data_IF_569338500650
#
_entry.id   IF_569338500650
#
_cell.length_a   1.000
_cell.length_b   1.000
_cell.length_c   1.000
_cell.angle_alpha   90.00
_cell.angle_beta   90.00
_cell.angle_gamma   90.00
#
_symmetry.space_group_name_H-M   'P 1'
#
loop_
_entity.id
_entity.type
_entity.pdbx_description
1 polymer ?
#
# COMPACT_ATOMS: atom_id res chain seq x y z
N UNK A 1 -3.35 18.80 -26.00
CA UNK A 1 -4.15 18.17 -25.97
C UNK A 1 -4.02 17.04 -25.08
N UNK A 2 -4.79 16.76 -23.95
CA UNK A 2 -4.68 15.83 -22.84
C UNK A 2 -4.51 14.52 -23.41
N UNK A 3 -3.37 14.01 -23.30
CA UNK A 3 -3.43 12.59 -23.47
C UNK A 3 -3.06 11.72 -22.63
N UNK A 4 -3.37 11.23 -21.65
CA UNK A 4 -3.31 10.41 -20.31
C UNK A 4 -2.85 8.89 -21.02
N UNK A 5 -1.54 8.23 -20.40
CA UNK A 5 -2.04 6.88 -21.75
C UNK A 5 -3.07 6.14 -20.72
N UNK A 6 -3.11 6.05 -19.46
CA UNK A 6 -3.97 5.32 -18.64
C UNK A 6 -4.83 6.54 -17.95
N UNK A 7 -6.17 6.05 -17.98
CA UNK A 7 -7.16 7.08 -17.63
C UNK A 7 -8.37 6.37 -16.62
N UNK A 8 -7.92 6.86 -15.14
CA UNK A 8 -9.21 5.99 -14.25
C UNK A 8 -10.67 6.29 -13.57
N UNK A 9 -11.27 6.08 -13.43
CA UNK A 9 -12.79 6.33 -12.43
C UNK A 9 -13.26 5.99 -11.50
N UNK A 10 -13.45 6.66 -10.96
CA UNK A 10 -14.14 5.73 -9.33
C UNK A 10 -15.38 6.44 -9.05
N UNK A 11 -16.06 5.74 -8.73
CA UNK A 11 -17.89 6.65 -7.79
C UNK A 11 -17.53 6.12 -6.57
N UNK A 12 -17.01 7.40 -5.47
CA UNK A 12 -16.93 6.85 -4.24
C UNK A 12 -18.52 6.66 -3.31
N UNK A 13 -19.31 6.65 -4.23
CA UNK A 13 -20.51 6.31 -3.34
C UNK A 13 -21.76 5.29 -4.41
N UNK A 14 -21.35 4.89 -5.66
CA UNK A 14 -21.45 3.92 -5.94
C UNK A 14 -20.58 2.28 -6.28
N UNK A 15 -19.31 2.51 -5.48
CA UNK A 15 -17.89 1.73 -5.59
C UNK A 15 -18.07 1.37 -7.51
N UNK A 16 -18.65 2.04 -8.56
CA UNK A 16 -18.29 2.19 -10.10
C UNK A 16 -17.01 2.70 -10.43
N UNK A 17 -16.38 1.85 -10.71
CA UNK A 17 -14.40 2.15 -10.93
C UNK A 17 -14.60 1.29 -12.25
N UNK A 18 -13.88 2.25 -13.67
CA UNK A 18 -13.66 1.88 -14.70
C UNK A 18 -12.52 2.02 -15.29
N UNK A 19 -11.80 1.66 -16.25
CA UNK A 19 -9.89 2.03 -16.38
C UNK A 19 -10.03 1.86 -18.04
N UNK A 20 -9.49 2.87 -19.07
CA UNK A 20 -9.25 3.11 -19.90
C UNK A 20 -7.89 3.52 -20.54
N UNK A 21 -7.08 2.47 -21.59
CA UNK A 21 -5.99 2.75 -21.64
C UNK A 21 -5.81 3.38 -23.80
N UNK A 22 -4.75 4.77 -23.66
CA UNK A 22 -5.13 5.47 -24.94
C UNK A 22 -4.06 4.23 -25.54
N UNK A 23 -5.24 4.34 -26.86
CA UNK A 23 -4.35 3.14 -28.40
C UNK A 23 -4.44 3.82 -29.52
N UNK A 24 -4.07 4.57 -30.06
CA UNK A 24 -4.38 4.72 -31.56
C UNK A 24 -5.21 6.19 -31.23
N UNK A 25 -4.65 6.80 -30.02
CA UNK A 25 -5.57 8.20 -30.03
C UNK A 25 -7.40 7.94 -29.14
N UNK A 26 -7.65 6.71 -29.07
CA UNK A 26 -8.92 6.30 -28.64
C UNK A 26 -8.41 5.58 -27.24
N UNK A 27 -9.65 5.70 -26.11
CA UNK A 27 -9.48 5.18 -25.30
C UNK A 27 -10.37 3.78 -24.89
N UNK A 28 -9.58 2.64 -24.81
CA UNK A 28 -10.20 0.94 -24.64
C UNK A 28 -10.05 0.68 -23.24
N UNK A 29 -11.19 0.17 -23.06
CA UNK A 29 -11.55 -0.35 -21.73
C UNK A 29 -10.11 -0.97 -21.19
N UNK A 30 -9.99 -1.24 -20.26
CA UNK A 30 -9.24 -2.05 -19.27
C UNK A 30 -9.96 -2.81 -18.57
N UNK A 31 -9.66 -4.51 -19.03
CA UNK A 31 -10.61 -5.82 -18.36
C UNK A 31 -9.78 -5.76 -17.11
N UNK A 32 -10.89 -6.05 -16.30
CA UNK A 32 -10.24 -6.30 -14.83
C UNK A 32 -10.00 -7.88 -14.47
N UNK A 33 -9.11 -8.15 -13.98
CA UNK A 33 -8.59 -9.30 -13.70
C UNK A 33 -9.47 -10.18 -12.64
N UNK A 34 -9.48 -11.22 -12.01
CA UNK A 34 -10.29 -12.22 -11.54
C UNK A 34 -10.85 -11.44 -9.72
N UNK A 35 -9.88 -10.72 -9.68
CA UNK A 35 -10.33 -9.85 -8.29
C UNK A 35 -11.06 -8.47 -8.29
N UNK A 36 -10.78 -8.01 -9.98
CA UNK A 36 -11.74 -6.57 -10.02
C UNK A 36 -10.83 -6.05 -10.45
N UNK A 37 -9.48 -6.01 -10.41
CA UNK A 37 -8.32 -5.12 -10.52
C UNK A 37 -7.84 -4.18 -12.09
N UNK A 38 -7.79 -3.43 -12.31
CA UNK A 38 -7.17 -2.79 -13.64
C UNK A 38 -5.73 -2.81 -13.75
N UNK A 39 -5.32 -3.21 -14.93
CA UNK A 39 -3.70 -3.31 -15.22
C UNK A 39 -3.29 -2.40 -15.77
N UNK A 40 -2.55 -1.31 -14.96
CA UNK A 40 -1.95 0.01 -15.57
C UNK A 40 -0.40 -0.45 -16.02
N UNK A 41 -0.22 -0.47 -17.25
CA UNK A 41 1.14 -0.61 -18.11
C UNK A 41 2.30 0.68 -17.63
N UNK A 42 1.18 1.64 -17.53
CA UNK A 42 2.45 2.94 -16.97
C UNK A 42 2.88 2.75 -15.44
N UNK A 43 2.10 2.57 -14.92
CA UNK A 43 2.82 2.22 -13.45
C UNK A 43 2.87 0.63 -13.24
N UNK A 44 3.38 0.07 -13.81
CA UNK A 44 3.13 -1.99 -14.04
C UNK A 44 2.80 -2.05 -12.06
N UNK A 45 1.22 -1.47 -12.05
CA UNK A 45 0.67 -1.65 -10.69
C UNK A 45 -0.52 -2.43 -11.39
N UNK A 46 -1.47 -2.64 -10.50
CA UNK A 46 -2.91 -2.56 -10.16
C UNK A 46 -3.47 -1.93 -9.80
N UNK A 47 -4.70 -1.35 -10.28
CA UNK A 47 -5.87 0.04 -9.49
C UNK A 47 -7.19 -1.18 -9.31
N UNK A 48 -7.71 -1.23 -7.97
CA UNK A 48 -8.80 -0.97 -7.77
C UNK A 48 -9.25 -1.03 -6.63
N UNK A 49 -10.42 -1.39 -5.93
CA UNK A 49 -11.10 -1.07 -4.84
C UNK A 49 -10.75 -1.55 -3.60
N UNK A 50 -9.94 -0.98 -2.89
CA UNK A 50 -9.85 -1.66 -1.39
C UNK A 50 -11.05 -0.72 -0.26
N UNK A 51 -11.30 -1.60 0.95
CA UNK A 51 -11.99 -0.64 2.01
C UNK A 51 -12.68 0.65 1.40
N UNK A 52 -13.28 0.64 0.26
CA UNK A 52 -14.11 1.61 -0.41
C UNK A 52 -13.23 2.72 -1.00
N UNK A 53 -12.17 2.37 -1.12
CA UNK A 53 -11.25 3.28 -1.52
C UNK A 53 -10.56 3.13 -2.82
N UNK A 54 -10.18 3.55 -3.76
CA UNK A 54 -8.95 3.41 -5.06
C UNK A 54 -8.04 3.08 -4.45
N UNK A 55 -7.28 2.10 -4.18
CA UNK A 55 -5.92 1.79 -3.80
C UNK A 55 -4.97 1.22 -5.39
N UNK A 56 -3.57 1.41 -5.03
CA UNK A 56 -2.44 0.83 -6.07
C UNK A 56 -2.29 -0.74 -5.05
N UNK A 57 -2.43 -1.82 -6.30
CA UNK A 57 -1.82 -2.96 -5.89
C UNK A 57 -0.79 -3.16 -7.11
N UNK A 58 0.53 -3.98 -6.47
CA UNK A 58 1.31 -4.82 -6.65
C UNK A 58 0.76 -5.65 -7.81
N UNK A 59 1.66 -5.80 -8.74
CA UNK A 59 1.52 -7.18 -9.75
C UNK A 59 1.50 -8.59 -8.87
N UNK A 60 1.82 -8.75 -7.52
CA UNK A 60 1.81 -9.78 -6.46
C UNK A 60 0.51 -9.57 -5.97
N UNK A 61 -0.80 -8.79 -5.87
CA UNK A 61 -1.81 -8.76 -5.43
C UNK A 61 -1.48 -7.86 -3.91
N UNK A 62 -0.88 -7.74 -3.64
CA UNK A 62 -0.90 -6.67 -2.20
C UNK A 62 -1.07 -5.17 -2.28
N UNK A 63 -1.56 -4.60 -1.56
CA UNK A 63 -2.10 -2.95 -1.26
C UNK A 63 -0.79 -2.38 -1.14
N UNK A 64 -0.11 -1.29 -1.83
CA UNK A 64 0.82 -0.12 -1.96
C UNK A 64 0.16 0.15 -0.88
N UNK A 65 1.29 0.05 0.32
CA UNK A 65 0.86 1.37 1.53
C UNK A 65 1.60 3.00 1.19
N UNK A 66 0.48 3.79 1.60
CA UNK A 66 0.63 5.73 1.16
C UNK A 66 2.01 5.54 2.34
N UNK A 67 2.71 6.67 2.03
CA UNK A 67 3.77 7.18 2.65
C UNK A 67 3.31 7.60 4.09
N UNK A 68 2.40 7.73 4.21
CA UNK A 68 1.61 8.02 6.18
C UNK A 68 1.76 6.50 6.28
N UNK A 69 1.32 5.29 5.92
CA UNK A 69 0.89 4.40 6.43
C UNK A 69 2.22 3.68 6.64
N UNK A 70 3.04 3.75 5.55
CA UNK A 70 4.63 3.49 6.08
C UNK A 70 5.41 4.41 7.43
N UNK A 71 5.17 5.61 7.62
CA UNK A 71 5.55 6.05 8.38
C UNK A 71 4.91 5.74 10.25
N UNK A 72 3.50 5.91 9.91
CA UNK A 72 2.79 4.97 11.37
C UNK A 72 3.36 3.50 11.04
N UNK A 73 3.63 2.87 10.19
CA UNK A 73 4.56 1.73 10.80
C UNK A 73 5.93 1.81 11.07
N UNK A 74 6.70 2.67 10.25
CA UNK A 74 7.77 2.34 10.92
C UNK A 74 7.92 2.82 12.71
N UNK A 75 6.83 4.06 13.18
CA UNK A 75 6.70 4.74 14.41
C UNK A 75 6.63 3.49 15.64
N UNK A 76 5.66 2.80 15.33
CA UNK A 76 4.75 1.76 15.59
C UNK A 76 5.83 0.53 15.73
N UNK A 77 6.65 0.13 14.81
CA UNK A 77 7.74 -0.66 15.32
C UNK A 77 9.18 -0.40 16.21
N UNK A 78 9.15 1.24 15.74
CA UNK A 78 10.04 1.50 16.79
C UNK A 78 10.29 1.73 18.16
N UNK A 79 8.67 1.98 18.67
CA UNK A 79 7.91 1.72 20.24
C UNK A 79 8.04 0.51 20.24
N UNK A 80 7.86 -0.37 19.67
CA UNK A 80 7.38 -1.48 20.30
C UNK A 80 9.03 -2.25 20.18
N UNK A 81 9.76 -2.49 19.59
CA UNK A 81 11.48 -1.78 19.96
C UNK A 81 11.51 -1.89 20.80
N UNK A 82 11.57 -0.18 21.13
CA UNK A 82 12.27 0.30 22.75
C UNK A 82 11.38 -0.59 23.83
N UNK A 83 9.96 -0.38 23.76
CA UNK A 83 9.48 -1.73 24.75
C UNK A 83 9.85 -2.93 25.10
N UNK A 84 10.40 -3.39 24.13
CA UNK A 84 10.60 -4.52 24.28
C UNK A 84 12.12 -4.63 24.86
N UNK A 85 13.27 -3.48 24.25
CA UNK A 85 14.28 -3.40 24.95
C UNK A 85 14.37 -3.13 26.55
N UNK A 86 13.45 -2.17 26.66
CA UNK A 86 13.50 -2.00 28.02
C UNK A 86 12.87 -2.78 28.72
N UNK A 87 11.83 -3.70 28.45
CA UNK A 87 11.25 -4.82 29.31
C UNK A 87 12.42 -6.11 29.49
N UNK A 88 13.28 -6.13 28.65
CA UNK A 88 14.73 -6.97 28.52
C UNK A 88 15.11 -6.28 29.33
N UNK A 89 15.77 -5.48 29.53
CA UNK A 89 16.87 -4.16 30.29
C UNK A 89 16.61 -4.54 31.90
N UNK A 90 15.06 -4.51 32.36
CA UNK A 90 14.36 -4.50 33.32
C UNK A 90 14.86 -6.12 33.74
N UNK A 91 14.57 -7.08 33.12
CA UNK A 91 14.63 -8.59 33.27
C UNK A 91 16.38 -8.89 33.85
N UNK A 92 16.97 -8.27 33.21
CA UNK A 92 18.56 -8.63 33.23
C UNK A 92 19.05 -7.75 34.52
N UNK A 93 18.61 -6.84 34.86
CA UNK A 93 18.95 -6.03 35.82
C UNK A 93 18.39 -6.92 37.11
N UNK A 94 16.95 -7.32 37.23
CA UNK A 94 16.30 -8.12 37.99
C UNK A 94 17.08 -9.65 38.13
N UNK A 95 17.65 -10.24 37.13
CA UNK A 95 18.84 -10.93 36.90
C UNK A 95 20.13 -10.53 37.42
N UNK A 96 20.34 -9.39 38.61
CA UNK A 96 21.85 -8.89 38.54
C UNK A 96 22.78 -9.00 37.39
N UNK A 97 22.20 -8.80 36.43
CA UNK A 97 23.19 -8.73 34.81
C UNK A 97 22.83 -7.82 34.74
N UNK A 98 24.15 -6.44 34.52
CA UNK A 98 24.34 -5.34 33.74
C UNK A 98 23.98 -5.56 32.35
N UNK A 99 23.30 -4.52 31.98
CA UNK A 99 22.58 -4.67 30.52
C UNK A 99 23.11 -3.50 30.00
N UNK A 100 24.18 -2.35 30.55
CA UNK A 100 25.11 -1.72 30.04
C UNK A 100 26.65 -2.56 29.89
N UNK A 101 26.63 -3.63 29.90
CA UNK A 101 28.06 -4.29 30.06
C UNK A 101 28.01 -5.30 28.64
N UNK A 102 26.95 -5.30 28.01
CA UNK A 102 26.96 -6.24 26.71
C UNK A 102 27.19 -5.17 25.40
#
# INVERSE_FOLDING_TARGET
TFRTPDYFWFDPYTLEFAGFHLVDGKYQPIEPNEQGHLWSQQLNLYLGIYHGQMRFFTPEGQVVPTPEEVAESEHQEKELAQTKLERLAAKLRELNIDPDTI
#
